data_IF_205420968411
#
_entry.id   IF_205420968411
#
_cell.length_a   1.000
_cell.length_b   1.000
_cell.length_c   1.000
_cell.angle_alpha   90.00
_cell.angle_beta   90.00
_cell.angle_gamma   90.00
#
_symmetry.space_group_name_H-M   'P 1'
#
loop_
_entity.id
_entity.type
_entity.pdbx_description
1 polymer ?
#
# COMPACT_ATOMS: atom_id res chain seq x y z
N UNK A 1 -6.07 -2.87 -26.47
CA UNK A 1 -4.39 -2.56 -27.35
C UNK A 1 -4.40 -4.46 -27.99
N UNK A 2 -3.99 -4.48 -28.77
CA UNK A 2 -3.61 -5.60 -29.59
C UNK A 2 -2.35 -6.19 -29.62
N UNK A 3 -1.45 -7.33 -30.04
CA UNK A 3 -0.52 -7.17 -29.79
C UNK A 3 0.16 -6.49 -30.83
N UNK A 4 -0.52 -5.99 -32.15
CA UNK A 4 -0.44 -5.51 -33.73
C UNK A 4 0.09 -3.65 -33.07
N UNK A 5 -1.07 -3.44 -31.94
CA UNK A 5 -0.54 -1.99 -31.35
C UNK A 5 0.81 -1.42 -30.34
N UNK A 6 0.63 -2.66 -29.86
CA UNK A 6 1.63 -3.35 -28.74
C UNK A 6 3.35 -2.89 -29.90
N UNK A 7 3.16 -3.58 -30.95
CA UNK A 7 4.33 -3.38 -32.48
C UNK A 7 4.57 -2.09 -32.93
N UNK A 8 3.01 -1.61 -32.72
CA UNK A 8 2.98 -0.19 -33.33
C UNK A 8 3.49 1.03 -32.57
N UNK A 9 3.41 0.65 -31.25
CA UNK A 9 3.69 1.57 -30.15
C UNK A 9 4.61 1.42 -30.14
N UNK A 10 5.74 0.32 -30.11
CA UNK A 10 7.16 -0.08 -30.56
C UNK A 10 8.47 1.33 -30.50
N UNK A 11 7.90 1.96 -31.64
CA UNK A 11 8.94 2.87 -32.19
C UNK A 11 8.71 3.97 -31.56
N UNK A 12 7.60 4.69 -30.60
CA UNK A 12 6.93 5.26 -29.71
C UNK A 12 7.50 5.34 -28.68
N UNK A 13 7.74 4.34 -28.19
CA UNK A 13 7.79 3.97 -26.38
C UNK A 13 9.74 3.93 -26.72
N UNK A 14 10.21 3.08 -27.65
CA UNK A 14 11.24 3.06 -28.09
C UNK A 14 11.86 4.62 -27.92
N UNK A 15 11.47 5.58 -29.47
CA UNK A 15 11.93 6.44 -29.52
C UNK A 15 12.05 7.70 -28.21
N UNK A 16 11.03 7.43 -26.96
CA UNK A 16 10.94 8.11 -25.80
C UNK A 16 12.79 7.33 -24.89
N UNK A 17 12.37 6.35 -24.95
CA UNK A 17 13.82 5.68 -24.38
C UNK A 17 15.32 5.30 -24.78
N UNK A 18 15.15 6.23 -25.73
CA UNK A 18 16.31 5.44 -26.45
C UNK A 18 16.75 6.77 -27.71
N UNK A 19 16.18 7.75 -28.02
CA UNK A 19 16.71 8.60 -28.84
C UNK A 19 17.75 9.64 -28.51
N UNK A 20 19.07 9.88 -29.29
CA UNK A 20 20.34 10.39 -28.92
C UNK A 20 20.07 11.78 -29.32
N UNK A 21 19.99 13.03 -28.70
CA UNK A 21 19.53 14.21 -29.18
C UNK A 21 19.93 15.04 -27.30
N UNK A 22 19.90 16.47 -27.84
CA UNK A 22 19.87 17.39 -26.30
C UNK A 22 18.47 17.56 -25.61
N UNK A 23 17.56 16.40 -25.98
CA UNK A 23 16.43 16.02 -25.54
C UNK A 23 17.15 14.71 -24.11
N UNK A 24 18.82 14.82 -23.82
CA UNK A 24 19.12 14.07 -22.47
C UNK A 24 18.23 14.22 -21.33
N UNK A 25 17.37 15.01 -21.23
CA UNK A 25 16.25 15.17 -19.86
C UNK A 25 14.92 14.51 -20.00
N UNK A 26 14.69 14.07 -21.01
CA UNK A 26 13.73 13.29 -21.15
C UNK A 26 14.24 11.88 -21.06
N UNK A 27 14.79 11.52 -21.31
CA UNK A 27 15.09 9.34 -21.11
C UNK A 27 15.38 9.38 -19.37
N UNK A 28 15.83 10.96 -18.83
CA UNK A 28 16.06 10.65 -17.17
C UNK A 28 14.66 10.56 -16.37
N UNK A 29 13.61 10.43 -16.71
CA UNK A 29 12.48 10.75 -16.31
C UNK A 29 11.10 10.23 -16.13
N UNK A 30 11.50 8.79 -16.72
CA UNK A 30 10.28 7.91 -16.58
C UNK A 30 10.28 7.13 -15.55
N UNK A 31 9.48 7.32 -14.52
CA UNK A 31 9.29 6.88 -13.45
C UNK A 31 8.09 5.20 -13.48
N UNK A 32 7.24 5.04 -13.94
CA UNK A 32 6.22 4.53 -13.87
C UNK A 32 5.72 4.39 -15.20
N UNK A 33 5.16 2.87 -16.14
CA UNK A 33 4.44 3.25 -17.30
C UNK A 33 3.22 2.33 -17.22
N UNK A 34 1.95 2.66 -17.31
CA UNK A 34 1.16 2.42 -17.33
C UNK A 34 0.67 1.17 -18.46
N UNK A 35 -0.01 -0.02 -18.03
CA UNK A 35 -0.43 -1.16 -19.06
C UNK A 35 -2.56 -1.32 -19.03
N UNK A 36 -2.91 -0.36 -19.53
CA UNK A 36 -4.64 -0.67 -19.24
C UNK A 36 -4.95 -0.93 -20.45
N UNK A 37 -5.72 -1.63 -20.32
CA UNK A 37 -6.08 -2.45 -22.03
C UNK A 37 -7.21 -3.33 -21.17
N UNK A 38 -8.51 -3.06 -21.46
CA UNK A 38 -10.02 -3.99 -21.75
C UNK A 38 -9.66 -5.38 -21.56
N UNK A 39 -8.80 -5.78 -22.30
CA UNK A 39 -8.35 -7.15 -22.21
C UNK A 39 -7.02 -7.65 -21.80
N UNK A 40 -7.04 -8.05 -20.49
CA UNK A 40 -5.71 -8.58 -19.28
C UNK A 40 -4.86 -9.35 -19.88
N UNK A 41 -5.11 -10.33 -21.19
CA UNK A 41 -4.31 -11.19 -22.11
C UNK A 41 -3.42 -10.11 -22.73
N UNK A 42 -4.09 -8.91 -23.16
CA UNK A 42 -3.20 -8.27 -23.93
C UNK A 42 -2.22 -7.40 -23.14
N UNK A 43 -2.80 -7.25 -22.04
CA UNK A 43 -2.24 -5.92 -21.39
C UNK A 43 -0.47 -6.93 -20.78
N UNK A 44 -1.07 -8.34 -20.39
CA UNK A 44 0.24 -9.35 -19.82
C UNK A 44 0.96 -9.24 -21.33
N UNK A 45 0.79 -9.25 -22.30
CA UNK A 45 1.17 -9.40 -23.69
C UNK A 45 2.06 -8.23 -23.92
N UNK A 46 1.85 -6.97 -23.80
CA UNK A 46 2.02 -5.54 -23.95
C UNK A 46 3.16 -5.30 -22.87
N UNK A 47 3.09 -6.10 -21.58
CA UNK A 47 4.15 -5.96 -20.19
C UNK A 47 5.39 -6.79 -20.78
N UNK A 48 4.55 -7.50 -21.73
CA UNK A 48 6.43 -8.43 -21.89
C UNK A 48 7.20 -7.39 -22.84
N UNK A 49 6.66 -6.74 -23.79
CA UNK A 49 7.18 -5.86 -24.95
C UNK A 49 7.95 -4.96 -24.12
N UNK A 50 7.35 -4.25 -23.38
CA UNK A 50 7.85 -2.78 -22.56
C UNK A 50 9.20 -3.62 -21.37
N UNK A 51 8.54 -4.58 -21.21
CA UNK A 51 9.93 -5.19 -20.23
C UNK A 51 11.17 -5.18 -21.04
N UNK A 52 10.81 -5.96 -22.56
CA UNK A 52 12.24 -5.99 -23.11
C UNK A 52 12.76 -5.08 -23.70
N UNK A 53 11.51 -3.48 -23.93
CA UNK A 53 12.56 -2.24 -24.10
C UNK A 53 13.35 -1.61 -23.16
N UNK A 54 12.55 -1.82 -21.82
CA UNK A 54 12.90 -1.30 -20.60
C UNK A 54 14.71 -1.85 -20.54
N UNK A 55 14.60 -2.93 -20.70
CA UNK A 55 16.02 -4.27 -20.21
C UNK A 55 16.84 -3.48 -20.94
N UNK A 56 16.74 -3.37 -22.69
CA UNK A 56 17.58 -3.16 -23.78
C UNK A 56 17.70 -1.74 -23.87
N UNK A 57 16.83 -0.84 -23.18
CA UNK A 57 17.51 0.62 -23.04
C UNK A 57 18.76 1.34 -22.35
N UNK A 58 19.54 2.61 -22.91
CA UNK A 58 21.05 2.44 -22.21
C UNK A 58 20.59 4.09 -21.96
N UNK A 59 20.84 4.57 -21.09
CA UNK A 59 21.01 5.81 -20.05
C UNK A 59 19.42 5.98 -19.40
N UNK A 60 18.58 4.25 -19.25
CA UNK A 60 17.94 4.98 -18.13
C UNK A 60 18.65 4.99 -16.74
N UNK A 61 18.07 5.65 -15.72
CA UNK A 61 18.86 6.06 -14.22
C UNK A 61 19.20 4.71 -13.73
N UNK A 62 20.18 4.35 -12.80
CA UNK A 62 20.45 3.33 -12.35
C UNK A 62 18.79 2.49 -11.30
N UNK A 63 18.06 3.64 -10.86
CA UNK A 63 16.77 3.40 -10.67
C UNK A 63 15.98 2.37 -11.40
N UNK A 64 15.17 1.63 -10.49
CA UNK A 64 14.21 0.69 -11.24
C UNK A 64 13.01 1.50 -12.01
N UNK A 65 12.30 1.47 -13.50
CA UNK A 65 11.08 1.86 -13.94
C UNK A 65 9.68 0.91 -13.54
N UNK A 66 8.51 1.88 -12.81
CA UNK A 66 7.90 0.92 -12.09
C UNK A 66 6.61 0.87 -13.78
N UNK A 67 6.59 -0.79 -13.75
CA UNK A 67 5.78 -1.12 -14.64
C UNK A 67 4.47 -1.54 -14.42
N UNK A 68 3.39 -1.46 -14.55
CA UNK A 68 1.74 -1.42 -13.93
C UNK A 68 0.48 -1.68 -14.86
N UNK A 69 0.21 -3.08 -14.76
CA UNK A 69 -0.08 -3.43 -15.35
C UNK A 69 -1.33 -4.05 -14.75
N UNK A 70 -2.50 -3.52 -15.81
CA UNK A 70 -4.08 -4.14 -15.40
C UNK A 70 -4.15 -5.35 -15.90
N UNK A 71 -4.96 -5.99 -14.21
CA UNK A 71 -5.23 -7.51 -15.04
C UNK A 71 -6.63 -7.68 -14.49
N UNK A 72 -7.48 -8.47 -15.15
CA UNK A 72 -9.13 -8.48 -14.60
C UNK A 72 -9.20 -10.11 -13.51
N UNK A 73 -8.09 -10.79 -13.53
CA UNK A 73 -8.20 -11.75 -12.17
C UNK A 73 -7.15 -11.42 -10.56
N UNK A 74 -7.27 -11.65 -9.64
CA UNK A 74 -6.47 -11.92 -8.67
C UNK A 74 -5.33 -12.50 -8.62
N UNK A 75 -5.79 -13.91 -9.28
CA UNK A 75 -4.53 -14.89 -8.80
C UNK A 75 -3.54 -15.06 -10.21
N UNK A 76 -3.58 -13.72 -11.24
CA UNK A 76 -3.17 -13.77 -12.01
C UNK A 76 -2.21 -12.54 -11.94
N UNK A 77 -3.19 -11.53 -11.14
CA UNK A 77 -2.11 -10.11 -10.77
C UNK A 77 -1.24 -10.87 -9.90
N UNK A 78 -1.64 -11.48 -8.44
CA UNK A 78 -0.44 -12.26 -8.02
C UNK A 78 0.70 -12.65 -8.34
N UNK A 79 0.44 -13.75 -9.69
CA UNK A 79 1.32 -14.34 -10.30
C UNK A 79 2.27 -13.79 -11.03
N UNK A 80 1.78 -12.41 -11.44
CA UNK A 80 2.67 -11.09 -12.35
C UNK A 80 3.54 -10.65 -11.24
N UNK A 81 3.14 -10.35 -10.58
CA UNK A 81 3.85 -9.68 -9.20
C UNK A 81 5.20 -10.10 -8.70
N UNK A 82 4.78 -11.72 -8.51
CA UNK A 82 5.21 -12.53 -8.09
C UNK A 82 6.88 -13.41 -9.45
N UNK A 83 6.12 -13.23 -10.62
CA UNK A 83 7.32 -13.64 -11.72
C UNK A 83 8.33 -12.54 -11.92
N UNK A 84 7.40 -11.16 -12.22
CA UNK A 84 8.31 -10.02 -12.36
C UNK A 84 9.36 -9.60 -11.22
N UNK A 85 8.95 -10.19 -9.76
CA UNK A 85 10.14 -9.63 -8.61
C UNK A 85 11.38 -9.30 -9.07
N UNK A 86 11.96 -10.55 -9.92
CA UNK A 86 13.30 -10.91 -9.50
C UNK A 86 13.86 -10.30 -11.53
N UNK A 87 13.24 -10.23 -12.66
CA UNK A 87 13.74 -10.36 -13.58
C UNK A 87 14.53 -9.29 -14.45
N UNK A 88 14.56 -8.20 -13.43
CA UNK A 88 15.54 -7.34 -13.77
C UNK A 88 16.12 -6.05 -12.89
N UNK A 89 17.37 -5.43 -12.62
CA UNK A 89 17.26 -4.68 -11.58
C UNK A 89 16.80 -2.91 -12.69
N UNK A 90 16.59 -3.18 -14.09
CA UNK A 90 15.64 -2.02 -14.91
C UNK A 90 14.30 -1.71 -14.09
N UNK A 91 13.54 -2.58 -13.50
CA UNK A 91 12.59 -2.88 -13.46
C UNK A 91 11.60 -3.59 -12.57
N UNK A 92 10.05 -2.56 -11.71
CA UNK A 92 9.76 -3.24 -11.07
C UNK A 92 8.39 -3.38 -11.78
N UNK A 93 7.64 -4.88 -11.49
CA UNK A 93 6.28 -4.82 -12.22
C UNK A 93 5.56 -4.88 -10.96
N UNK A 94 4.16 -4.37 -11.10
CA UNK A 94 2.81 -4.26 -10.37
C UNK A 94 1.83 -4.67 -11.48
N UNK A 95 0.54 -5.63 -10.61
CA UNK A 95 -0.75 -5.65 -11.64
C UNK A 95 -1.75 -4.78 -10.87
N UNK A 96 -2.82 -4.32 -11.27
CA UNK A 96 -3.92 -3.76 -10.43
C UNK A 96 -4.98 -4.50 -11.10
N UNK A 97 -5.68 -4.84 -10.34
CA UNK A 97 -6.93 -5.42 -10.15
C UNK A 97 -7.98 -4.22 -9.70
N UNK A 98 -9.08 -4.01 -10.84
CA UNK A 98 -10.00 -2.87 -10.28
C UNK A 98 -10.83 -2.89 -8.99
N UNK A 99 -11.42 -4.26 -8.65
CA UNK A 99 -12.01 -4.62 -7.05
C UNK A 99 -11.16 -3.99 -6.29
N UNK A 100 -9.63 -4.88 -6.68
CA UNK A 100 -8.60 -4.36 -5.16
C UNK A 100 -8.40 -3.19 -5.01
N UNK A 101 -8.35 -2.02 -6.03
CA UNK A 101 -8.24 -0.75 -6.16
C UNK A 101 -9.56 -0.41 -5.46
N UNK A 102 -10.70 -0.59 -6.34
CA UNK A 102 -12.27 0.35 -5.74
C UNK A 102 -11.89 -0.11 -4.00
N UNK A 103 -11.83 -1.52 -3.69
CA UNK A 103 -11.67 -1.87 -2.08
C UNK A 103 -10.52 -0.57 -1.59
N UNK A 104 -9.73 -0.42 -1.78
CA UNK A 104 -8.99 -0.03 -0.72
C UNK A 104 -9.09 1.52 -0.96
N UNK A 105 -9.41 1.84 -1.94
CA UNK A 105 -10.54 3.64 -1.84
C UNK A 105 -11.31 3.56 -1.39
N UNK A 106 -12.50 2.82 -0.97
CA UNK A 106 -13.99 2.57 -0.90
C UNK A 106 -13.28 2.68 0.66
N UNK A 107 -12.59 1.49 1.20
CA UNK A 107 -12.60 1.75 3.05
C UNK A 107 -11.35 2.74 3.22
N UNK A 108 -10.43 3.00 2.66
CA UNK A 108 -10.28 4.42 2.81
C UNK A 108 -10.71 5.58 3.08
N UNK A 109 -11.68 6.13 2.45
CA UNK A 109 -12.38 6.96 2.31
C UNK A 109 -13.44 6.67 3.65
N UNK A 110 -14.09 5.76 4.01
CA UNK A 110 -15.16 5.42 4.86
C UNK A 110 -14.51 5.66 6.26
N UNK A 111 -13.20 5.19 6.53
CA UNK A 111 -12.28 5.36 7.58
C UNK A 111 -12.05 6.81 7.83
N UNK A 112 -11.80 7.76 6.90
CA UNK A 112 -11.67 8.90 6.87
C UNK A 112 -12.92 9.66 7.45
N UNK A 113 -14.14 9.49 6.54
CA UNK A 113 -15.42 10.19 7.29
C UNK A 113 -15.71 9.84 8.66
N UNK A 114 -15.04 8.76 9.26
CA UNK A 114 -15.61 8.54 10.46
C UNK A 114 -14.71 9.38 11.48
N UNK A 115 -13.52 9.57 11.13
CA UNK A 115 -12.77 10.55 11.75
C UNK A 115 -11.26 9.77 12.38
N UNK A 116 -10.17 10.44 12.71
CA UNK A 116 -8.88 9.89 13.24
C UNK A 116 -9.19 9.30 14.64
N UNK A 117 -8.91 8.27 15.18
CA UNK A 117 -8.64 7.65 16.38
C UNK A 117 -9.84 6.54 17.04
N UNK A 118 -10.89 6.31 16.26
CA UNK A 118 -12.07 5.51 16.24
C UNK A 118 -11.11 3.86 15.76
N UNK A 119 -10.89 3.38 16.54
CA UNK A 119 -10.67 1.99 16.80
C UNK A 119 -11.49 0.92 16.53
N UNK A 120 -12.80 1.40 17.43
CA UNK A 120 -14.05 0.34 17.72
C UNK A 120 -14.99 0.90 16.47
N UNK A 121 -15.01 0.39 15.41
CA UNK A 121 -15.50 0.52 13.65
C UNK A 121 -16.48 -0.55 13.55
N UNK A 122 -17.30 -0.90 12.81
CA UNK A 122 -17.88 -2.16 12.43
C UNK A 122 -17.98 -1.89 10.99
N UNK A 123 -17.56 -2.75 10.25
CA UNK A 123 -17.86 -2.86 8.53
C UNK A 123 -19.24 -3.61 8.21
N UNK A 124 -20.09 -3.32 7.86
CA UNK A 124 -20.90 -4.47 7.47
C UNK A 124 -21.13 -4.36 5.59
N UNK A 125 -20.85 -5.24 5.21
CA UNK A 125 -20.63 -5.94 3.39
C UNK A 125 -21.71 -6.64 3.11
N UNK A 126 -22.10 -5.53 2.13
CA UNK A 126 -23.26 -6.30 1.86
C UNK A 126 -23.48 -6.71 0.05
N UNK A 127 -23.83 -8.23 -0.27
CA UNK A 127 -23.40 -9.10 -1.49
C UNK A 127 -22.61 -9.44 -1.57
N UNK A 128 -22.28 -10.31 -2.40
CA UNK A 128 -21.32 -11.87 -2.57
C UNK A 128 -20.61 -11.83 -4.15
N UNK A 129 -20.22 -10.43 -4.18
CA UNK A 129 -19.51 -9.91 -5.53
C UNK A 129 -18.17 -10.50 -5.43
N UNK A 130 -17.16 -10.11 -6.42
CA UNK A 130 -15.59 -10.27 -6.31
C UNK A 130 -15.31 -8.92 -5.48
N UNK A 131 -16.03 -8.25 -5.33
CA UNK A 131 -15.73 -6.77 -4.33
C UNK A 131 -16.11 -6.91 -3.58
N UNK A 132 -17.08 -8.04 -2.73
CA UNK A 132 -17.13 -8.45 -1.21
C UNK A 132 -15.99 -8.92 -1.01
N UNK A 133 -15.33 -9.71 -1.89
CA UNK A 133 -14.16 -10.36 -1.41
C UNK A 133 -12.65 -9.50 -1.69
N UNK A 134 -12.86 -8.27 -2.20
CA UNK A 134 -12.08 -7.45 -2.52
C UNK A 134 -11.35 -6.83 -0.93
N UNK A 135 -12.90 -6.18 -0.56
CA UNK A 135 -13.28 -5.52 0.52
C UNK A 135 -12.88 -6.10 1.99
N UNK A 136 -13.16 -7.12 2.18
CA UNK A 136 -12.60 -8.35 3.29
C UNK A 136 -11.26 -8.61 3.33
N UNK A 137 -10.68 -8.67 2.17
CA UNK A 137 -9.14 -8.99 2.17
C UNK A 137 -7.98 -7.42 2.11
N UNK A 138 -8.97 -6.22 2.22
CA UNK A 138 -8.19 -4.76 2.44
C UNK A 138 -8.96 -4.62 3.23
N UNK A 139 -9.61 -4.65 4.51
CA UNK A 139 -9.82 -4.51 5.58
C UNK A 139 -8.98 -5.56 6.72
N UNK A 140 -8.97 -6.56 6.54
CA UNK A 140 -7.73 -7.59 6.78
C UNK A 140 -6.25 -6.90 7.01
N UNK A 141 -6.16 -6.40 5.76
CA UNK A 141 -4.58 -5.26 5.81
C UNK A 141 -4.72 -4.41 5.90
N UNK A 142 -5.55 -3.59 6.34
CA UNK A 142 -5.91 -2.09 7.19
C UNK A 142 -5.53 -2.75 8.27
N UNK A 143 -6.51 -3.23 8.82
CA UNK A 143 -6.09 -3.90 9.93
C UNK A 143 -4.59 -4.30 10.89
N UNK A 144 -4.02 -5.04 9.87
CA UNK A 144 -2.84 -5.37 10.38
C UNK A 144 -1.70 -3.89 10.06
N UNK A 145 -1.81 -3.20 8.96
CA UNK A 145 -1.05 -1.81 8.89
C UNK A 145 -1.06 -1.16 10.28
N UNK A 146 -2.58 -1.17 10.85
CA UNK A 146 -2.61 -0.63 12.00
C UNK A 146 -1.75 -0.57 13.42
N UNK A 147 -2.24 -2.42 13.71
CA UNK A 147 -0.93 -2.77 14.43
C UNK A 147 0.08 -2.40 14.10
N UNK A 148 0.95 -2.97 13.07
CA UNK A 148 2.12 -2.42 12.52
C UNK A 148 2.60 -1.00 13.22
N UNK A 149 1.86 -0.08 12.72
CA UNK A 149 2.35 1.54 12.89
C UNK A 149 2.16 1.40 14.78
N UNK A 150 0.80 1.67 15.29
CA UNK A 150 0.60 0.95 16.67
C UNK A 150 2.05 0.62 17.59
N UNK A 151 2.82 -0.58 17.08
CA UNK A 151 3.76 -0.82 17.52
C UNK A 151 4.83 -0.48 17.64
N UNK A 152 5.19 0.26 15.79
CA UNK A 152 6.30 1.38 16.09
C UNK A 152 6.07 2.63 16.74
N UNK A 153 4.98 3.22 17.42
CA UNK A 153 4.52 4.18 18.04
C UNK A 153 4.65 3.68 19.59
N UNK A 154 4.27 2.46 19.69
CA UNK A 154 4.91 1.88 21.50
C UNK A 154 6.04 1.68 21.73
N UNK A 155 6.52 1.89 20.63
CA UNK A 155 8.12 1.11 21.20
C UNK A 155 8.91 2.50 21.65
N UNK A 156 8.42 3.41 21.20
CA UNK A 156 8.98 4.93 21.85
C UNK A 156 8.46 5.23 23.28
N UNK A 157 7.03 4.10 23.64
CA UNK A 157 7.27 4.51 25.37
C UNK A 157 7.99 4.12 26.04
N UNK A 158 9.03 2.56 25.63
CA UNK A 158 9.65 1.80 26.58
C UNK A 158 11.07 2.96 26.55
N UNK A 159 11.67 3.58 25.57
CA UNK A 159 12.63 3.94 25.65
C UNK A 159 12.59 5.74 26.41
N UNK A 160 11.24 5.91 26.55
CA UNK A 160 11.20 7.36 27.55
C UNK A 160 11.54 7.41 28.66
N UNK A 161 13.25 7.40 29.22
CA UNK A 161 13.08 7.19 30.63
C UNK A 161 12.65 8.40 31.15
N UNK A 162 11.86 8.25 32.53
CA UNK A 162 11.22 9.42 33.28
C UNK A 162 11.77 10.83 33.31
N UNK A 163 12.98 10.60 33.25
CA UNK A 163 14.39 12.07 33.69
C UNK A 163 14.44 12.61 32.48
N UNK A 164 13.56 12.66 31.13
CA UNK A 164 13.69 13.93 30.06
C UNK A 164 12.80 14.76 30.46
N UNK A 165 13.16 16.25 30.91
CA UNK A 165 12.52 17.31 31.28
C UNK A 165 11.29 17.46 30.21
N UNK A 166 10.86 18.51 30.52
CA UNK A 166 9.26 18.66 30.15
C UNK A 166 9.75 19.42 28.37
N UNK A 167 9.75 18.23 27.59
CA UNK A 167 9.24 18.28 26.34
C UNK A 167 8.31 17.20 25.40
N UNK A 168 7.19 17.16 26.81
CA UNK A 168 6.05 16.29 26.47
C UNK A 168 5.49 17.30 25.40
N UNK A 169 4.83 16.76 24.44
CA UNK A 169 3.86 17.16 23.48
C UNK A 169 4.86 17.77 22.46
N UNK A 170 5.35 16.83 21.87
CA UNK A 170 5.65 16.80 20.12
C UNK A 170 4.70 15.87 19.50
N UNK A 171 3.92 14.94 19.56
CA UNK A 171 2.72 14.21 19.20
C UNK A 171 1.58 15.08 18.67
N UNK A 172 1.27 16.41 19.25
CA UNK A 172 0.29 17.27 19.08
C UNK A 172 -0.05 18.74 18.24
N UNK A 173 1.41 18.72 17.84
CA UNK A 173 1.27 19.58 16.82
C UNK A 173 1.78 19.48 15.00
N UNK A 174 1.41 18.56 15.03
CA UNK A 174 0.94 17.83 12.89
C UNK A 174 0.14 18.68 13.20
N UNK A 175 -0.39 20.16 12.36
CA UNK A 175 -0.83 20.83 11.79
C UNK A 175 -2.19 19.78 11.01
N UNK A 176 -3.57 19.48 11.55
CA UNK A 176 -4.57 19.48 10.72
C UNK A 176 -4.55 20.30 9.51
N UNK A 177 -4.02 20.16 8.44
CA UNK A 177 -4.67 20.33 7.29
C UNK A 177 -5.05 19.36 6.16
N UNK A 178 -6.03 20.11 5.73
CA UNK A 178 -7.28 19.43 5.76
C UNK A 178 -7.01 18.38 4.31
N UNK A 179 -5.99 18.03 4.00
CA UNK A 179 -6.02 17.24 2.74
C UNK A 179 -4.95 15.70 2.87
N UNK A 180 -4.38 16.00 4.31
CA UNK A 180 -2.87 14.67 4.30
C UNK A 180 -3.11 13.96 4.71
N UNK A 181 -3.97 13.32 4.58
CA UNK A 181 -4.36 11.97 5.55
C UNK A 181 -5.58 10.95 4.79
N UNK A 182 -4.92 10.20 4.21
CA UNK A 182 -5.32 9.02 3.99
C UNK A 182 -4.35 8.09 5.26
N UNK A 183 -4.50 8.37 6.72
CA UNK A 183 -4.13 7.84 7.48
C UNK A 183 -4.08 6.51 7.51
N UNK A 184 -2.94 5.38 7.48
CA UNK A 184 -3.09 4.22 8.05
C UNK A 184 -3.52 4.62 9.02
N UNK A 185 -4.26 4.69 10.22
CA UNK A 185 -5.01 5.61 11.41
C UNK A 185 -6.12 5.14 11.60
N UNK A 186 -7.19 4.18 11.29
CA UNK A 186 -8.30 3.41 10.98
C UNK A 186 -7.98 2.42 10.61
N UNK A 187 -8.75 1.65 11.32
CA UNK A 187 -8.93 -0.18 10.87
C UNK A 187 -10.60 -0.44 11.53
N UNK A 188 -11.27 -1.50 10.93
CA UNK A 188 -12.16 -1.84 11.39
C UNK A 188 -12.05 -3.04 12.73
N UNK A 189 -12.28 -2.80 13.90
CA UNK A 189 -12.50 -3.64 14.44
C UNK A 189 -13.13 -5.20 14.51
N UNK A 190 -14.58 -4.89 13.73
CA UNK A 190 -15.75 -5.64 13.25
C UNK A 190 -15.77 -5.67 12.55
N UNK A 191 -16.73 -7.26 11.34
CA UNK A 191 -16.76 -7.29 9.98
C UNK A 191 -18.13 -8.00 9.66
N UNK A 192 -19.39 -7.44 9.27
CA UNK A 192 -20.02 -8.15 9.38
C UNK A 192 -20.36 -8.54 7.57
N UNK A 193 -20.75 -9.63 7.62
CA UNK A 193 -20.83 -9.90 5.84
C UNK A 193 -22.84 -10.41 5.88
N UNK A 194 -23.29 -9.50 5.23
CA UNK A 194 -24.73 -9.80 4.92
C UNK A 194 -24.89 -10.31 3.83
N UNK A 195 -25.43 -11.16 3.49
CA UNK A 195 -26.27 -12.40 1.86
C UNK A 195 -26.54 -13.45 2.49
N UNK A 196 -27.18 -13.71 1.60
CA UNK A 196 -27.60 -15.21 1.55
C UNK A 196 -27.01 -16.09 1.87
N UNK A 197 -25.39 -16.19 1.04
CA UNK A 197 -24.21 -16.82 1.01
C UNK A 197 -23.23 -16.44 1.91
N UNK A 198 -23.58 -15.35 3.15
CA UNK A 198 -22.54 -14.67 4.03
C UNK A 198 -21.65 -15.64 4.64
N UNK A 199 -22.30 -17.50 4.65
CA UNK A 199 -21.31 -18.21 5.26
C UNK A 199 -20.27 -18.77 4.85
N UNK A 200 -20.66 -18.77 3.56
CA UNK A 200 -20.00 -19.50 2.75
C UNK A 200 -18.49 -18.38 2.74
N UNK A 201 -19.08 -17.46 1.88
CA UNK A 201 -18.08 -15.98 1.86
C UNK A 201 -16.79 -15.94 2.90
N UNK A 202 -17.40 -16.36 4.31
CA UNK A 202 -16.55 -16.18 5.64
C UNK A 202 -15.81 -16.98 5.69
N UNK A 203 -16.19 -18.74 5.66
CA UNK A 203 -15.79 -20.03 5.34
C UNK A 203 -14.60 -19.61 4.03
N UNK A 204 -14.69 -19.19 3.21
CA UNK A 204 -13.76 -19.18 2.13
C UNK A 204 -12.51 -17.82 2.39
N UNK A 205 -13.05 -16.88 2.82
CA UNK A 205 -12.33 -15.83 3.30
C UNK A 205 -11.41 -16.43 4.73
N UNK A 206 -11.92 -16.60 5.35
CA UNK A 206 -11.07 -17.46 6.76
C UNK A 206 -9.68 -17.85 6.36
N UNK A 207 -10.49 -19.36 5.36
CA UNK A 207 -9.35 -20.21 4.78
C UNK A 207 -8.23 -19.68 4.06
N UNK A 208 -8.54 -18.41 3.56
CA UNK A 208 -7.59 -17.90 2.66
C UNK A 208 -6.60 -16.96 3.36
N UNK A 209 -6.97 -16.27 4.54
CA UNK A 209 -7.07 -15.57 5.30
C UNK A 209 -5.49 -15.94 6.27
N UNK A 210 -5.37 -17.19 6.31
CA UNK A 210 -4.54 -17.81 7.56
C UNK A 210 -4.45 -17.49 8.56
N UNK A 211 -3.25 -17.79 9.67
CA UNK A 211 -3.20 -17.18 11.41
C UNK A 211 -3.15 -15.63 11.24
N UNK A 212 -3.09 -15.03 10.26
CA UNK A 212 -2.52 -13.34 10.62
C UNK A 212 -3.86 -12.59 11.08
N UNK A 213 -3.05 -11.47 12.19
CA UNK A 213 -4.28 -10.89 13.12
C UNK A 213 -5.04 -10.08 12.27
N UNK A 214 -6.37 -9.84 12.38
CA UNK A 214 -7.44 -8.93 11.73
C UNK A 214 -8.76 -9.30 12.26
N UNK A 215 -9.60 -8.13 11.82
CA UNK A 215 -10.83 -8.00 12.77
C UNK A 215 -11.76 -9.58 12.84
N UNK A 216 -12.61 -9.29 14.14
CA UNK A 216 -13.26 -10.28 14.44
C UNK A 216 -14.59 -10.19 13.24
N UNK A 217 -14.83 -11.57 12.40
CA UNK A 217 -15.93 -11.36 11.35
C UNK A 217 -16.99 -12.50 11.43
N UNK A 218 -18.30 -11.79 10.93
CA UNK A 218 -19.70 -12.34 11.42
C UNK A 218 -20.35 -12.63 10.39
N UNK A 219 -20.57 -14.07 10.07
CA UNK A 219 -21.56 -14.01 8.85
C UNK A 219 -23.29 -13.86 9.43
N UNK A 220 -23.99 -13.21 8.74
CA UNK A 220 -25.62 -12.83 8.72
C UNK A 220 -26.10 -13.58 7.12
N UNK A 221 -26.15 -14.78 7.55
CA UNK A 221 -26.84 -15.45 6.20
C UNK A 221 -28.42 -14.98 6.12
N UNK A 222 -28.45 -14.19 5.71
CA UNK A 222 -30.04 -13.58 5.17
C UNK A 222 -30.21 -12.75 4.21
N UNK A 223 -30.70 -12.26 3.37
CA UNK A 223 -30.93 -11.06 1.77
C UNK A 223 -30.87 -10.20 2.13
N UNK A 224 -29.62 -9.29 2.05
CA UNK A 224 -29.29 -7.76 2.58
C UNK A 224 -30.05 -7.02 2.47
N UNK A 225 -31.15 -6.79 1.14
CA UNK A 225 -31.83 -5.80 0.92
C UNK A 225 -33.38 -5.94 1.65
N UNK A 226 -33.38 -7.01 2.00
CA UNK A 226 -34.61 -6.92 3.06
C UNK A 226 -34.34 -6.84 4.66
N UNK A 227 -32.83 -7.09 5.10
CA UNK A 227 -32.47 -7.80 6.27
C UNK A 227 -31.40 -6.43 6.75
N UNK A 228 -30.95 -5.75 6.05
CA UNK A 228 -29.67 -4.72 6.28
C UNK A 228 -30.36 -3.56 7.12
N UNK A 229 -31.78 -3.34 7.37
CA UNK A 229 -32.37 -1.85 8.03
C UNK A 229 -32.35 -2.81 9.50
N UNK A 230 -32.75 -4.01 9.77
CA UNK A 230 -33.05 -5.32 11.26
C UNK A 230 -31.36 -5.16 11.58
N UNK A 231 -30.20 -5.90 10.98
CA UNK A 231 -29.24 -6.05 11.50
C UNK A 231 -28.38 -4.79 12.15
N UNK A 232 -28.73 -3.34 11.31
CA UNK A 232 -28.18 -2.19 11.86
C UNK A 232 -29.23 -1.48 13.13
N UNK A 233 -30.19 -2.11 13.05
CA UNK A 233 -31.04 -1.31 13.98
C UNK A 233 -30.81 -2.18 15.72
N UNK A 234 -30.54 -3.51 15.16
CA UNK A 234 -30.27 -4.38 16.43
C UNK A 234 -29.01 -3.86 17.09
N UNK A 235 -27.92 -3.52 16.40
CA UNK A 235 -26.84 -2.99 16.55
C UNK A 235 -26.93 -1.87 17.09
N UNK A 236 -27.32 -0.97 16.96
CA UNK A 236 -27.51 0.69 17.33
C UNK A 236 -28.21 0.43 18.99
N UNK A 237 -28.86 -0.68 19.36
CA UNK A 237 -29.56 -1.34 20.58
C UNK A 237 -28.37 -1.84 21.49
N UNK A 238 -27.46 -2.21 21.11
CA UNK A 238 -26.23 -2.89 21.70
C UNK A 238 -24.71 -2.29 21.93
N UNK A 239 -24.46 -1.14 20.89
CA UNK A 239 -23.42 -0.74 21.08
C UNK A 239 -23.11 0.90 20.16
N UNK A 240 -22.74 1.61 21.02
CA UNK A 240 -22.01 3.00 20.57
C UNK A 240 -21.51 2.98 19.02
N UNK A 241 -20.81 1.95 18.84
CA UNK A 241 -19.79 1.81 17.67
C UNK A 241 -20.35 2.37 16.26
N UNK A 242 -19.54 3.30 15.52
CA UNK A 242 -20.03 3.39 14.47
C UNK A 242 -20.01 2.50 13.29
N UNK A 243 -20.82 2.40 12.31
CA UNK A 243 -20.65 1.86 11.34
C UNK A 243 -20.36 2.27 9.74
N UNK A 244 -19.86 1.43 9.58
CA UNK A 244 -19.49 1.97 7.59
C UNK A 244 -20.78 0.62 7.13
N UNK A 245 -21.83 1.08 6.29
CA UNK A 245 -21.70 -0.04 4.86
C UNK A 245 -21.44 0.02 4.08
N UNK A 246 -21.12 -0.89 3.39
CA UNK A 246 -20.84 -0.82 1.67
C UNK A 246 -21.56 -2.15 1.39
N UNK A 247 -22.09 -1.70 0.05
CA UNK A 247 -23.02 -2.58 -0.79
C UNK A 247 -22.03 -2.95 -2.39
N UNK A 248 -21.46 -4.17 -2.03
CA UNK A 248 -20.52 -4.43 -3.32
C UNK A 248 -21.37 -5.32 -4.50
N UNK A 249 -22.72 -5.73 -4.59
CA UNK A 249 -23.44 -6.19 -4.94
C UNK A 249 -23.11 -5.05 -6.23
N UNK A 250 -23.36 -5.81 -7.94
CA UNK A 250 -24.13 -4.73 -8.98
C UNK A 250 -25.19 -4.11 -8.60
N UNK A 251 -25.05 -2.71 -9.56
CA UNK A 251 -26.45 -1.63 -9.27
C UNK A 251 -27.38 -2.19 -9.22
N UNK A 252 -28.51 -1.86 -8.38
CA UNK A 252 -29.83 -2.15 -9.18
C UNK A 252 -31.22 -1.21 -8.26
N UNK A 253 -32.01 -1.03 -8.74
CA UNK A 253 -32.72 -0.27 -8.38
C UNK A 253 -33.76 -0.62 -7.21
N UNK A 254 -33.56 -2.00 -6.74
CA UNK A 254 -34.14 -1.84 -5.41
C UNK A 254 -32.79 -1.84 -4.00
N UNK A 255 -31.58 -2.25 -4.62
CA UNK A 255 -30.46 -1.92 -3.82
C UNK A 255 -29.98 -0.59 -3.57
N UNK A 256 -30.44 0.11 -4.53
CA UNK A 256 -30.21 2.16 -4.08
C UNK A 256 -30.80 1.84 -3.40
N UNK A 257 -32.85 1.87 -3.72
CA UNK A 257 -33.62 1.98 -2.67
C UNK A 257 -33.16 1.75 -0.99
N UNK A 258 -32.99 0.63 -0.98
CA UNK A 258 -32.03 0.45 0.60
C UNK A 258 -31.42 1.22 0.73
N UNK A 259 -30.14 1.73 -0.10
CA UNK A 259 -29.01 2.60 0.24
C UNK A 259 -29.12 3.74 0.52
N UNK A 260 -30.38 4.65 -0.69
CA UNK A 260 -30.91 5.59 0.38
C UNK A 260 -31.96 5.73 2.28
N UNK A 261 -32.42 4.13 1.86
CA UNK A 261 -33.25 4.25 3.30
C UNK A 261 -32.81 3.87 3.88
N UNK A 262 -31.54 3.25 4.21
CA UNK A 262 -30.46 3.00 4.93
C UNK A 262 -29.79 5.14 5.63
N UNK A 263 -29.56 5.03 4.38
CA UNK A 263 -28.47 6.86 4.99
C UNK A 263 -29.58 7.84 5.60
N UNK A 264 -30.71 7.68 5.10
CA UNK A 264 -31.82 8.45 5.74
C UNK A 264 -32.43 7.71 7.15
N UNK A 265 -32.43 7.05 7.30
CA UNK A 265 -32.95 6.20 8.76
C UNK A 265 -31.94 5.70 9.85
N UNK A 266 -30.49 5.53 9.45
CA UNK A 266 -29.70 4.94 10.20
C UNK A 266 -28.61 5.77 10.79
N UNK A 267 -28.61 6.91 10.01
CA UNK A 267 -27.02 7.78 10.13
C UNK A 267 -26.02 7.01 9.99
N UNK A 268 -25.72 6.06 9.36
CA UNK A 268 -24.56 5.23 9.27
C UNK A 268 -23.65 6.36 7.83
N UNK A 269 -22.75 5.95 7.76
CA UNK A 269 -22.19 5.83 6.12
C UNK A 269 -22.12 4.75 5.42
N UNK A 270 -23.07 5.19 4.15
CA UNK A 270 -23.10 4.22 3.38
C UNK A 270 -22.58 4.26 1.74
N UNK A 271 -21.62 3.12 1.37
CA UNK A 271 -20.93 3.37 -0.18
C UNK A 271 -21.99 2.15 -0.72
N UNK A 272 -22.36 2.82 -1.48
CA UNK A 272 -22.98 2.18 -3.31
C UNK A 272 -22.08 1.91 -4.27
N UNK A 273 -22.02 0.45 -4.92
CA UNK A 273 -21.68 -0.10 -5.63
C UNK A 273 -22.55 0.92 -7.00
N UNK A 274 -22.85 1.99 -7.53
CA UNK A 274 -23.63 2.43 -8.54
C UNK A 274 -23.33 1.72 -10.20
N UNK A 275 -21.74 1.84 -10.53
CA UNK A 275 -21.91 1.02 -11.98
C UNK A 275 -21.47 2.05 -13.05
N UNK A 276 -20.63 1.99 -13.99
CA UNK A 276 -20.68 2.37 -14.96
C UNK A 276 -22.08 3.26 -15.51
N UNK A 277 -22.61 4.21 -15.36
CA UNK A 277 -23.55 4.83 -16.54
C UNK A 277 -24.36 4.82 -15.62
N UNK A 278 -24.27 5.04 -14.12
CA UNK A 278 -25.60 5.20 -13.25
C UNK A 278 -25.85 7.09 -12.76
N UNK A 279 -24.67 7.82 -13.46
CA UNK A 279 -24.50 8.92 -13.65
C UNK A 279 -25.27 10.05 -14.62
N UNK A 280 -26.48 9.80 -14.10
CA UNK A 280 -27.42 11.23 -14.63
C UNK A 280 -28.22 11.60 -13.74
N UNK A 281 -27.88 12.74 -12.60
CA UNK A 281 -28.93 13.31 -12.22
C UNK A 281 -29.38 13.39 -10.39
N UNK A 282 -28.80 12.21 -9.76
CA UNK A 282 -29.27 12.95 -8.29
C UNK A 282 -27.82 12.92 -7.53
N UNK A 283 -27.55 14.21 -6.73
CA UNK A 283 -27.33 14.45 -5.67
C UNK A 283 -28.21 14.25 -4.46
N UNK A 284 -28.01 13.45 -4.10
CA UNK A 284 -29.54 12.48 -3.13
C UNK A 284 -29.30 13.98 -2.07
N UNK A 285 -28.51 14.81 -1.43
CA UNK A 285 -28.14 16.04 -0.84
C UNK A 285 -27.85 15.38 0.52
N UNK A 286 -27.60 13.84 0.74
CA UNK A 286 -27.34 12.99 1.69
C UNK A 286 -25.53 13.23 2.27
N UNK A 287 -25.31 13.25 3.22
CA UNK A 287 -23.85 13.25 3.24
C UNK A 287 -23.41 12.27 3.07
N UNK A 288 -23.74 11.12 4.24
CA UNK A 288 -23.81 10.36 4.18
C UNK A 288 -24.07 9.03 3.10
N UNK A 289 -24.13 9.34 2.25
CA UNK A 289 -24.58 8.33 1.15
C UNK A 289 -23.58 8.34 0.00
N UNK A 290 -22.38 7.76 -0.17
CA UNK A 290 -21.58 8.07 -1.43
C UNK A 290 -21.58 6.76 -2.66
N UNK A 291 -21.41 7.18 -3.64
CA UNK A 291 -21.91 6.17 -4.78
C UNK A 291 -20.46 5.93 -5.38
N UNK A 292 -19.83 4.91 -5.90
CA UNK A 292 -18.67 4.49 -6.58
C UNK A 292 -18.95 3.43 -7.31
N UNK A 293 -17.94 3.36 -8.15
CA UNK A 293 -17.78 2.33 -9.05
C UNK A 293 -16.35 1.50 -9.31
N UNK A 294 -16.46 0.22 -9.69
CA UNK A 294 -15.56 -0.54 -10.40
C UNK A 294 -14.64 -0.20 -11.13
N UNK A 295 -13.48 0.47 -10.83
CA UNK A 295 -12.53 1.49 -11.36
C UNK A 295 -11.34 0.77 -11.02
N UNK A 296 -10.28 1.18 -12.27
CA UNK A 296 -8.72 1.29 -11.91
C UNK A 296 -8.30 2.78 -11.16
N UNK A 297 -9.47 3.70 -11.71
CA UNK A 297 -9.06 5.20 -11.20
C UNK A 297 -10.13 5.36 -10.52
N UNK A 298 -9.75 6.18 -9.25
CA UNK A 298 -11.08 6.34 -8.02
C UNK A 298 -10.84 7.64 -8.13
N UNK A 299 -12.62 8.14 -8.81
CA UNK A 299 -12.70 9.42 -8.58
C UNK A 299 -11.61 10.36 -9.49
N UNK A 300 -11.22 9.70 -10.44
CA UNK A 300 -9.72 10.30 -11.72
C UNK A 300 -8.66 10.20 -11.21
N UNK A 301 -8.42 9.40 -10.01
CA UNK A 301 -7.36 8.84 -9.62
C UNK A 301 -6.44 8.08 -9.71
N UNK A 302 -5.66 7.48 -9.49
CA UNK A 302 -4.72 6.43 -9.48
C UNK A 302 -4.07 6.05 -8.15
N UNK A 303 -4.56 5.12 -7.03
CA UNK A 303 -4.50 4.51 -6.11
C UNK A 303 -2.81 4.31 -5.88
N UNK A 304 -2.52 4.00 -4.82
CA UNK A 304 -1.07 3.67 -4.58
C UNK A 304 -1.13 2.12 -4.72
N UNK A 305 -0.25 1.70 -6.02
CA UNK A 305 0.28 0.08 -6.22
C UNK A 305 0.99 -0.40 -4.75
N UNK A 306 0.95 -1.48 -5.21
CA UNK A 306 1.41 -2.51 -3.97
C UNK A 306 2.60 -2.57 -3.54
N UNK A 307 3.84 -1.95 -4.76
CA UNK A 307 5.03 -0.94 -3.99
C UNK A 307 5.29 0.54 -3.46
N UNK A 308 4.75 1.10 -3.86
CA UNK A 308 4.06 2.44 -3.84
C UNK A 308 3.97 2.11 -2.12
N UNK A 309 2.43 1.21 -1.77
CA UNK A 309 1.81 0.61 -0.27
C UNK A 309 2.66 0.87 0.41
N UNK A 310 4.35 -0.25 0.10
CA UNK A 310 5.12 -0.80 0.95
C UNK A 310 5.98 0.18 1.67
N UNK A 311 6.54 1.08 0.74
CA UNK A 311 7.35 2.02 1.14
C UNK A 311 6.38 3.22 1.63
N UNK A 312 5.17 3.68 1.47
CA UNK A 312 4.49 4.27 1.95
C UNK A 312 4.21 4.05 3.06
N UNK A 313 3.95 2.26 3.91
CA UNK A 313 3.94 2.23 5.36
C UNK A 313 5.28 2.16 6.26
N UNK A 314 6.34 1.78 5.26
CA UNK A 314 7.93 2.08 6.19
C UNK A 314 8.17 3.22 6.51
N UNK A 315 7.61 4.29 5.40
CA UNK A 315 8.06 5.82 5.41
C UNK A 315 7.20 5.95 6.91
N UNK A 316 6.01 5.84 7.12
CA UNK A 316 5.02 5.96 7.82
C UNK A 316 5.33 5.44 9.70
N UNK A 317 6.22 4.26 9.15
CA UNK A 317 6.75 3.70 10.88
C UNK A 317 7.75 4.46 11.15
N UNK A 318 8.66 4.65 10.02
CA UNK A 318 9.87 5.67 10.36
C UNK A 318 9.33 6.65 10.76
N UNK A 319 8.28 7.66 10.57
CA UNK A 319 8.08 9.10 10.75
C UNK A 319 7.10 9.30 12.45
N UNK A 320 6.32 7.83 12.32
CA UNK A 320 6.02 7.66 13.85
C UNK A 320 7.23 7.18 14.85
N UNK A 321 8.35 6.61 14.41
CA UNK A 321 8.86 7.04 15.82
C UNK A 321 9.59 8.56 16.43
N UNK A 322 10.15 8.03 17.65
CA UNK A 322 10.82 9.58 18.15
C UNK A 322 11.55 10.62 17.55
N UNK A 323 10.93 11.91 17.36
CA UNK A 323 12.20 12.62 16.67
C UNK A 323 12.23 14.12 17.14
N UNK A 324 12.72 14.96 17.58
CA UNK A 324 13.15 16.49 17.42
C UNK A 324 12.68 17.40 16.76
N UNK A 325 12.38 18.48 16.32
CA UNK A 325 11.97 19.63 15.12
C UNK A 325 13.40 20.10 15.44
N UNK A 326 13.96 20.02 14.28
CA UNK A 326 14.89 20.94 13.64
C UNK A 326 14.75 21.80 13.03
N UNK A 327 15.29 23.47 14.22
CA UNK A 327 14.84 24.78 13.66
C UNK A 327 13.26 24.78 13.54
N UNK A 328 12.74 24.43 14.45
CA UNK A 328 11.41 24.47 14.39
C UNK A 328 11.10 23.79 13.22
N UNK A 329 11.63 23.14 12.35
CA UNK A 329 10.79 22.41 11.09
C UNK A 329 10.95 20.61 11.13
N UNK A 330 10.26 20.25 10.58
CA UNK A 330 10.69 18.62 10.11
C UNK A 330 11.52 18.53 9.04
N UNK A 331 12.49 17.15 9.60
CA UNK A 331 13.31 17.08 8.72
C UNK A 331 12.88 16.81 7.62
N UNK A 332 13.34 16.97 5.84
CA UNK A 332 13.14 16.54 4.77
C UNK A 332 12.70 15.16 4.71
N UNK A 333 13.24 13.97 5.46
CA UNK A 333 12.87 12.85 5.44
C UNK A 333 11.75 12.17 6.57
N UNK A 334 10.94 13.22 6.91
CA UNK A 334 10.15 13.47 7.76
C UNK A 334 8.84 13.89 7.32
N UNK A 335 8.22 14.56 6.09
CA UNK A 335 7.18 15.31 5.97
C UNK A 335 6.63 14.01 5.52
N UNK A 336 5.46 14.37 5.33
CA UNK A 336 4.39 13.18 5.10
C UNK A 336 4.74 12.25 4.04
N UNK A 337 3.77 11.39 3.49
CA UNK A 337 4.21 10.67 1.95
C UNK A 337 3.66 11.10 1.15
N UNK A 338 2.87 11.83 1.47
CA UNK A 338 1.56 12.72 0.64
C UNK A 338 1.26 14.17 1.20
N UNK A 339 1.69 15.31 0.35
CA UNK A 339 1.13 16.77 0.81
C UNK A 339 0.35 17.44 -0.43
N UNK A 340 -0.81 17.86 -0.93
CA UNK A 340 -1.13 18.83 -1.29
C UNK A 340 0.36 19.71 -1.56
N UNK A 341 0.40 20.76 -1.35
CA UNK A 341 1.58 21.59 -1.17
C UNK A 341 3.00 20.66 -1.37
N UNK A 342 3.04 20.56 -2.38
CA UNK A 342 4.70 19.94 -2.79
C UNK A 342 5.72 20.44 -1.78
N UNK A 343 6.17 21.36 -1.43
CA UNK A 343 7.48 21.82 -0.29
C UNK A 343 6.79 20.71 0.91
N UNK A 344 5.92 20.07 1.64
CA UNK A 344 5.53 20.23 2.44
C UNK A 344 5.16 17.82 2.23
N UNK A 345 5.50 17.61 1.26
CA UNK A 345 5.26 16.33 0.71
C UNK A 345 6.85 16.09 0.88
N UNK A 346 7.21 14.59 1.19
CA UNK A 346 8.47 13.45 0.82
C UNK A 346 8.58 13.77 -0.72
N UNK A 347 10.06 13.86 -1.19
CA UNK A 347 10.59 14.21 -2.04
C UNK A 347 10.74 12.65 -3.18
N UNK A 348 10.00 13.00 -4.16
CA UNK A 348 9.87 12.01 -5.13
C UNK A 348 11.03 11.10 -5.42
N UNK A 349 12.50 11.17 -4.95
CA UNK A 349 13.36 10.13 -4.80
C UNK A 349 13.35 9.48 -3.57
N UNK A 350 12.75 9.88 -2.45
CA UNK A 350 12.88 9.30 -1.16
C UNK A 350 11.82 8.02 -1.23
N UNK A 351 10.34 8.55 -2.18
CA UNK A 351 9.45 8.07 -2.52
C UNK A 351 9.80 6.59 -2.93
N UNK A 352 10.61 6.72 -3.83
CA UNK A 352 11.10 5.98 -4.65
C UNK A 352 12.07 4.88 -3.99
N UNK A 353 13.41 5.39 -2.88
CA UNK A 353 14.40 4.74 -2.23
C UNK A 353 13.55 3.73 -1.09
N UNK A 354 12.37 3.79 -0.50
CA UNK A 354 12.17 3.69 0.63
C UNK A 354 11.06 1.94 -0.84
N UNK A 355 10.95 2.27 -1.92
CA UNK A 355 10.25 0.98 -2.78
C UNK A 355 11.52 0.43 -3.20
N UNK A 356 12.52 1.09 -3.64
CA UNK A 356 13.53 0.29 -4.31
C UNK A 356 14.28 -0.53 -2.57
N UNK A 357 14.38 0.31 -1.94
CA UNK A 357 14.67 -0.81 -0.36
C UNK A 357 13.76 -2.17 -0.10
N UNK A 358 12.73 -2.05 -0.06
CA UNK A 358 11.69 -2.92 0.19
C UNK A 358 12.05 -3.92 -0.78
N UNK A 359 12.32 -3.79 -2.06
CA UNK A 359 12.65 -4.42 -3.18
C UNK A 359 13.75 -5.46 -3.27
N UNK A 360 14.86 -4.52 -2.72
CA UNK A 360 16.09 -5.14 -2.58
C UNK A 360 16.16 -6.05 -1.65
N UNK A 361 15.69 -5.73 -0.26
CA UNK A 361 15.70 -6.38 0.67
C UNK A 361 14.65 -7.85 0.44
N UNK A 362 13.91 -7.97 -0.42
CA UNK A 362 12.92 -9.34 -1.23
C UNK A 362 14.45 -9.62 -2.28
N UNK A 363 14.71 -9.58 -3.09
CA UNK A 363 15.77 -9.94 -3.59
C UNK A 363 16.81 -10.61 -2.72
N UNK A 364 17.44 -10.00 -1.68
CA UNK A 364 18.94 -10.40 -1.16
C UNK A 364 18.26 -11.88 -0.23
N UNK A 365 16.75 -11.60 0.17
CA UNK A 365 16.39 -12.93 0.88
C UNK A 365 16.16 -13.97 -0.02
N UNK A 366 15.77 -13.89 -1.60
CA UNK A 366 15.50 -14.59 -2.60
C UNK A 366 16.89 -15.64 -2.74
N UNK A 367 18.13 -14.33 -2.76
CA UNK A 367 19.77 -15.30 -3.55
C UNK A 367 20.10 -16.13 -1.80
N UNK A 368 19.40 -16.15 -1.15
CA UNK A 368 19.99 -17.17 -0.20
C UNK A 368 19.14 -18.11 0.03
N UNK A 369 18.33 -18.55 -1.31
CA UNK A 369 17.05 -19.79 -1.10
C UNK A 369 16.21 -19.34 -1.35
N UNK A 370 15.42 -18.26 -0.37
CA UNK A 370 13.76 -18.20 0.03
C UNK A 370 12.98 -17.63 -1.65
N UNK A 371 11.96 -18.41 -1.14
CA UNK A 371 10.87 -17.73 -2.11
C UNK A 371 9.79 -17.10 -1.76
N UNK A 372 9.42 -16.12 -2.44
CA UNK A 372 8.03 -15.22 -1.62
C UNK A 372 6.71 -16.05 -1.80
N UNK A 373 6.06 -16.03 -1.36
CA UNK A 373 4.57 -16.59 -1.29
C UNK A 373 3.32 -15.73 -0.82
N UNK A 374 2.11 -16.12 -1.00
CA UNK A 374 1.59 -15.22 -0.36
C UNK A 374 0.62 -15.98 0.95
N UNK A 375 0.66 -15.04 1.96
CA UNK A 375 0.17 -15.44 3.30
C UNK A 375 -0.93 -16.75 3.14
N UNK A 376 -0.96 -17.00 4.34
CA UNK A 376 -2.08 -18.09 4.46
C UNK A 376 -1.60 -19.33 3.57
N UNK A 377 -0.83 -19.37 2.26
CA UNK A 377 -0.61 -20.85 1.37
C UNK A 377 0.33 -21.90 2.24
N UNK A 378 1.37 -21.50 3.52
CA UNK A 378 1.94 -22.32 3.92
C UNK A 378 1.75 -22.05 5.74
N UNK A 379 2.56 -23.13 5.88
CA UNK A 379 2.00 -22.81 7.71
C UNK A 379 3.59 -22.39 8.20
N UNK A 380 4.79 -23.28 7.19
CA UNK A 380 6.32 -22.68 7.58
C UNK A 380 6.58 -21.22 7.01
N UNK A 381 6.79 -20.44 7.63
CA UNK A 381 7.31 -18.95 6.83
C UNK A 381 7.78 -18.37 7.91
N UNK A 382 9.03 -17.12 7.16
CA UNK A 382 9.95 -17.14 7.97
C UNK A 382 10.90 -16.51 7.36
N UNK A 383 11.90 -15.89 7.58
CA UNK A 383 13.49 -15.98 7.08
C UNK A 383 14.60 -15.99 8.39
N UNK A 384 15.26 -16.93 8.32
CA UNK A 384 16.14 -17.86 9.17
C UNK A 384 17.49 -17.63 8.65
N UNK A 385 17.31 -16.59 7.48
CA UNK A 385 19.06 -17.08 6.54
C UNK A 385 19.75 -15.82 7.29
N UNK A 386 20.78 -15.59 6.95
CA UNK A 386 21.89 -14.26 7.07
C UNK A 386 21.58 -13.18 6.69
N UNK A 387 20.94 -12.82 8.40
CA UNK A 387 20.64 -10.93 8.21
C UNK A 387 20.99 -10.24 8.21
N UNK A 388 22.71 -10.25 8.60
CA UNK A 388 23.86 -9.25 8.19
C UNK A 388 24.10 -9.11 7.22
N UNK A 389 24.43 -10.37 5.98
CA UNK A 389 24.42 -10.07 4.55
C UNK A 389 23.55 -9.11 4.07
N UNK A 390 22.01 -9.01 4.26
CA UNK A 390 21.24 -8.46 3.60
C UNK A 390 21.20 -7.38 3.90
N UNK A 391 21.82 -6.46 5.49
CA UNK A 391 21.96 -5.66 6.09
C UNK A 391 22.93 -5.09 5.59
N UNK A 392 24.37 -5.48 4.91
CA UNK A 392 25.62 -4.98 4.30
C UNK A 392 25.47 -4.56 2.83
N UNK A 393 23.89 -5.73 2.72
CA UNK A 393 23.95 -5.11 0.61
C UNK A 393 23.20 -4.00 0.88
N UNK A 394 22.08 -3.72 1.56
CA UNK A 394 20.91 -3.04 1.60
C UNK A 394 21.63 -1.51 1.84
N UNK A 395 22.46 -1.83 3.10
CA UNK A 395 23.68 -0.65 3.76
C UNK A 395 24.27 0.18 2.47
N UNK A 396 24.84 -0.74 1.65
CA UNK A 396 25.93 -0.28 0.57
C UNK A 396 25.12 0.29 -0.89
N UNK A 397 23.90 -0.11 -1.06
CA UNK A 397 22.50 0.47 -1.65
C UNK A 397 22.20 1.36 -1.35
N UNK A 398 22.17 1.59 -0.13
CA UNK A 398 21.69 3.13 0.93
C UNK A 398 22.52 4.26 0.48
N UNK A 399 24.01 3.84 1.15
CA UNK A 399 25.19 4.96 0.92
C UNK A 399 25.35 5.30 -0.38
N UNK A 400 25.11 4.47 -1.44
CA UNK A 400 25.34 5.11 -3.29
C UNK A 400 24.31 5.92 -3.27
N UNK A 401 22.96 5.67 -2.85
CA UNK A 401 21.49 6.92 -3.06
C UNK A 401 22.00 7.62 -2.40
N UNK A 402 22.62 8.09 -0.89
CA UNK A 402 22.79 8.97 -0.05
C UNK A 402 23.93 9.73 -1.03
N UNK A 403 24.80 9.54 -1.25
CA UNK A 403 26.23 10.35 -1.99
C UNK A 403 25.73 10.49 -3.13
N UNK A 404 25.26 9.93 -4.31
CA UNK A 404 24.07 10.61 -4.80
C UNK A 404 23.45 12.08 -4.97
N UNK A 405 22.94 11.97 -3.84
CA UNK A 405 22.16 12.95 -3.49
C UNK A 405 22.91 13.71 -2.48
N UNK A 406 23.87 14.46 -2.90
CA UNK A 406 25.00 14.81 -1.75
C UNK A 406 25.09 15.01 0.05
N UNK A 407 24.78 13.61 0.28
CA UNK A 407 24.79 13.24 1.76
C UNK A 407 26.10 13.03 1.62
N UNK A 408 26.72 13.15 2.91
CA UNK A 408 28.41 12.99 3.21
C UNK A 408 28.31 12.97 4.82
N UNK A 409 29.35 12.04 5.03
CA UNK A 409 29.75 11.62 7.01
C UNK A 409 30.20 13.30 7.57
N UNK A 410 31.27 13.61 7.23
CA UNK A 410 32.38 14.82 7.93
C UNK A 410 31.20 15.97 7.53
N UNK A 411 31.60 17.09 8.51
CA UNK A 411 31.10 18.37 8.52
C UNK A 411 31.74 19.22 7.25
N UNK A 412 30.68 19.51 6.41
CA UNK A 412 31.19 20.50 5.83
C UNK A 412 32.03 21.75 6.28
N UNK A 413 33.19 22.36 5.80
CA UNK A 413 33.87 23.09 6.50
C UNK A 413 33.16 24.70 6.32
N UNK A 414 32.75 25.27 7.57
CA UNK A 414 32.19 26.74 7.54
C UNK A 414 30.79 26.73 7.23
N UNK A 415 30.05 25.50 7.01
CA UNK A 415 29.11 25.31 7.13
C UNK A 415 27.97 24.77 8.25
N UNK A 416 27.70 25.75 9.50
CA UNK A 416 26.67 25.05 10.57
C UNK A 416 25.74 24.21 10.59
N UNK A 417 25.16 24.39 9.59
CA UNK A 417 23.81 24.28 8.97
C UNK A 417 23.39 23.04 7.92
N UNK A 418 24.37 22.28 7.72
CA UNK A 418 24.62 21.47 6.97
C UNK A 418 23.61 20.08 6.80
N UNK A 419 22.67 20.38 6.20
CA UNK A 419 21.27 19.56 6.08
C UNK A 419 21.76 17.89 5.45
N UNK A 420 22.69 18.01 5.02
CA UNK A 420 23.78 16.70 3.96
C UNK A 420 23.90 16.48 4.92
N UNK A 421 24.65 16.45 5.86
CA UNK A 421 25.36 15.52 6.73
C UNK A 421 24.61 14.64 7.51
N UNK A 422 24.95 13.24 7.35
CA UNK A 422 24.60 12.37 8.00
C UNK A 422 26.29 11.27 8.37
N UNK A 423 26.60 10.72 9.54
CA UNK A 423 27.36 10.00 9.91
C UNK A 423 27.24 8.70 9.31
N UNK A 424 26.26 8.42 9.35
CA UNK A 424 26.21 6.77 9.03
C UNK A 424 26.73 6.67 7.27
N UNK A 425 26.95 7.84 6.89
CA UNK A 425 27.26 7.71 5.10
C UNK A 425 28.67 7.13 5.34
N UNK A 426 28.63 5.97 5.65
CA UNK A 426 29.71 5.73 5.76
C UNK A 426 30.10 3.98 5.64
N UNK A 427 31.38 3.15 5.24
CA UNK A 427 31.10 1.97 4.59
C UNK A 427 30.77 1.02 5.71
N UNK A 428 30.45 -0.27 5.48
CA UNK A 428 29.57 -0.85 6.49
C UNK A 428 30.31 -1.42 7.87
N UNK A 429 31.92 -1.44 7.53
CA UNK A 429 33.03 -2.22 8.15
C UNK A 429 33.40 -0.69 9.11
N UNK A 430 33.16 0.66 9.12
CA UNK A 430 32.91 1.90 9.43
C UNK A 430 32.12 2.38 10.49
N UNK A 431 30.99 1.47 10.65
CA UNK A 431 29.42 1.62 11.10
C UNK A 431 29.69 1.15 12.48
N UNK A 432 29.40 1.87 13.82
CA UNK A 432 29.56 1.46 14.78
C UNK A 432 28.67 0.02 15.01
N UNK A 433 28.77 -0.90 15.96
CA UNK A 433 27.58 -2.34 15.97
C UNK A 433 26.62 -1.64 16.24
N UNK A 434 26.29 -0.78 17.30
CA UNK A 434 24.79 -0.24 17.60
C UNK A 434 24.18 0.37 16.11
N UNK A 435 24.68 0.86 14.72
CA UNK A 435 24.05 1.64 13.70
C UNK A 435 24.10 -0.04 12.87
N UNK A 436 25.18 -0.97 13.20
CA UNK A 436 24.87 -2.48 11.95
C UNK A 436 23.48 -3.54 12.87
N UNK A 437 23.34 -3.22 13.93
CA UNK A 437 22.22 -3.75 14.83
C UNK A 437 20.56 -2.87 14.33
N UNK A 438 20.89 -1.92 14.19
CA UNK A 438 19.82 -1.17 13.68
C UNK A 438 19.48 -1.11 12.62
N UNK A 439 20.23 -1.27 11.36
CA UNK A 439 19.98 -1.48 10.20
C UNK A 439 19.94 -2.80 10.08
N UNK A 440 19.90 -4.05 10.48
CA UNK A 440 19.26 -5.36 10.93
C UNK A 440 17.93 -5.62 11.06
N UNK A 441 17.89 -4.40 12.20
CA UNK A 441 16.40 -4.43 12.72
C UNK A 441 15.38 -3.99 11.90
N UNK A 442 16.26 -2.58 11.08
CA UNK A 442 15.26 -1.95 10.00
C UNK A 442 14.73 -2.73 8.89
N UNK A 443 15.84 -3.67 8.79
CA UNK A 443 15.53 -4.90 7.79
C UNK A 443 14.65 -5.64 7.97
N UNK A 444 14.62 -6.39 9.17
CA UNK A 444 13.19 -7.20 9.82
C UNK A 444 11.86 -6.44 9.70
N UNK A 445 12.05 -4.89 9.90
CA UNK A 445 11.06 -4.31 9.70
C UNK A 445 10.34 -4.26 8.20
N UNK A 446 11.70 -4.05 7.34
CA UNK A 446 10.83 -4.29 5.76
C UNK A 446 10.10 -5.47 5.84
N UNK A 447 10.60 -6.59 6.00
CA UNK A 447 10.10 -7.93 5.70
C UNK A 447 8.78 -8.06 6.39
N UNK A 448 8.25 -7.69 7.69
CA UNK A 448 7.18 -7.36 8.38
C UNK A 448 5.88 -5.98 7.65
N UNK A 449 6.34 -5.41 7.13
CA UNK A 449 5.73 -4.64 6.05
C UNK A 449 5.92 -5.27 4.70
N UNK A 450 6.39 -6.23 4.25
CA UNK A 450 5.66 -7.05 3.31
C UNK A 450 5.05 -7.78 3.23
N UNK A 451 5.01 -8.07 4.59
CA UNK A 451 4.13 -9.43 5.00
C UNK A 451 3.12 -9.19 5.33
N UNK A 452 2.70 -7.34 5.69
CA UNK A 452 1.40 -6.96 6.01
C UNK A 452 0.60 -7.16 4.37
N UNK A 453 1.32 -6.82 3.44
CA UNK A 453 1.00 -6.19 1.72
C UNK A 453 0.51 -7.91 1.14
N UNK A 454 1.03 -8.80 2.04
CA UNK A 454 0.56 -10.30 1.38
C UNK A 454 1.94 -11.45 1.50
N UNK A 455 3.20 -10.84 1.66
CA UNK A 455 3.75 -11.79 1.17
C UNK A 455 5.12 -12.03 2.41
N UNK A 456 5.34 -13.81 2.11
CA UNK A 456 6.18 -13.82 2.69
C UNK A 456 7.05 -14.82 2.94
N UNK A 457 8.37 -15.01 3.42
CA UNK A 457 9.65 -15.53 2.68
C UNK A 457 9.41 -17.62 3.17
N UNK A 458 9.75 -18.08 2.70
CA UNK A 458 9.42 -19.62 2.68
C UNK A 458 11.02 -20.28 2.48
N UNK A 459 11.49 -20.95 2.56
CA UNK A 459 12.61 -21.85 2.41
C UNK A 459 12.50 -22.45 1.53
N UNK A 460 13.04 -22.46 0.16
CA UNK A 460 13.08 -23.03 -1.01
C UNK A 460 13.46 -24.96 -0.88
N UNK A 461 12.47 -25.17 -0.36
CA UNK A 461 13.04 -26.94 0.17
C UNK A 461 13.07 -27.52 -1.23
N UNK A 462 14.41 -28.14 -1.71
CA UNK A 462 15.20 -28.76 -2.95
C UNK A 462 13.94 -29.81 -3.46
N UNK A 463 13.32 -29.24 -4.67
CA UNK A 463 12.48 -29.95 -5.38
C UNK A 463 11.05 -30.48 -4.99
N UNK A 464 9.96 -29.80 -5.40
CA UNK A 464 9.14 -30.60 -6.38
C UNK A 464 9.50 -30.36 -7.91
N UNK A 465 9.65 -31.30 -8.84
CA UNK A 465 9.84 -30.71 -10.19
C UNK A 465 9.02 -30.62 -11.29
N UNK A 466 9.17 -29.67 -12.20
CA UNK A 466 7.71 -29.97 -12.59
C UNK A 466 6.52 -30.88 -13.03
#
# INVERSE_FOLDING_TARGET
>A
MSVLEAELARPAISGLLTKPGPRRVAAMAVERIYIVNSDSTAAAKVSSVVKDIVSKATGLSDRAVQIIVRVDDAERAWTIRLEDFNSSSKFIVDALVATEVTASEVLGRALWELGDGRTDCTLVVCGDSDLTAAVLKEADRRYRESELLERASAGVKRWASPNDGPHGNVVQMLGHDEKDVLTLGGCFSQIIVLDSSATEIVESHCAQRGRASAPALHAESLPWETSLLNVLRTRQGTSESASVVVIADPPSSKGWRVALRIAQLSGEYVWYNAGAGFSEGRSTGLQNLHEFDVSLLFMGWMPDNTWSRIGRIQHERYRRAKFKLVDGRLPEARLPWWHSDQSQRLPSWRRRDNVDQARGVMKSIQEQGYDWVRVGTTKETGFEGDWEMVAQQEHARWLDVQLTNGFHAEPSPGDPHDHKRNPTCVEWDQLTKEDQEWVQTNIQEVVDTVAVVGYVPVWRRYGSPP
#
